data_IF_904827336266
#
_entry.id   IF_904827336266
#
_cell.length_a   1.000
_cell.length_b   1.000
_cell.length_c   1.000
_cell.angle_alpha   90.00
_cell.angle_beta   90.00
_cell.angle_gamma   90.00
#
_symmetry.space_group_name_H-M   'P 1'
#
loop_
_entity.id
_entity.type
_entity.pdbx_description
1 polymer ?
#
# COMPACT_ATOMS: atom_id res chain seq x y z
N UNK A 1 -42.07 50.39 26.87
CA UNK A 1 -43.41 50.78 27.38
C UNK A 1 -44.09 51.94 26.65
N UNK A 2 -44.62 51.55 25.31
CA UNK A 2 -45.66 52.22 24.62
C UNK A 2 -46.81 52.59 25.27
N UNK A 3 -47.29 53.89 25.72
CA UNK A 3 -48.79 53.61 26.45
C UNK A 3 -49.93 53.48 25.21
N UNK A 4 -50.46 52.40 25.09
CA UNK A 4 -51.73 51.57 24.07
C UNK A 4 -52.68 52.45 25.21
N UNK A 5 -53.79 52.94 24.94
CA UNK A 5 -54.88 52.52 25.93
C UNK A 5 -55.93 51.40 25.80
N UNK A 6 -56.08 51.02 26.79
CA UNK A 6 -56.89 49.63 27.58
C UNK A 6 -58.32 49.27 26.57
N UNK A 7 -58.72 50.18 25.60
CA UNK A 7 -59.90 49.83 24.54
C UNK A 7 -59.77 49.74 23.31
N UNK A 8 -58.31 48.88 22.75
CA UNK A 8 -58.37 48.94 21.84
C UNK A 8 -58.18 47.55 21.41
N UNK A 9 -58.60 46.59 20.47
CA UNK A 9 -57.98 44.79 20.30
C UNK A 9 -56.66 45.38 20.26
N UNK A 10 -55.89 44.23 20.67
CA UNK A 10 -53.96 44.01 20.68
C UNK A 10 -53.97 44.24 18.83
N UNK A 11 -52.84 45.17 18.66
CA UNK A 11 -52.83 45.24 16.71
C UNK A 11 -52.39 44.06 16.27
N UNK A 12 -53.06 43.24 15.74
CA UNK A 12 -52.96 42.53 14.96
C UNK A 12 -51.65 42.48 13.90
N UNK A 13 -50.83 41.38 14.42
CA UNK A 13 -50.00 41.13 13.47
C UNK A 13 -50.12 40.60 12.46
N UNK A 14 -49.68 41.28 11.09
CA UNK A 14 -49.67 41.21 10.02
C UNK A 14 -48.92 39.33 9.73
N UNK A 15 -49.50 38.75 9.44
CA UNK A 15 -49.38 37.07 9.54
C UNK A 15 -48.32 36.94 8.29
N UNK A 16 -48.86 37.94 7.38
CA UNK A 16 -47.59 37.48 5.94
C UNK A 16 -46.65 38.22 6.21
N UNK A 17 -46.44 39.25 7.10
CA UNK A 17 -44.98 39.92 7.51
C UNK A 17 -44.16 38.94 8.66
N UNK A 18 -44.77 38.28 9.11
CA UNK A 18 -44.31 37.53 10.12
C UNK A 18 -43.66 36.08 9.46
N UNK A 19 -44.79 35.61 8.66
CA UNK A 19 -43.83 34.41 7.57
C UNK A 19 -43.12 34.94 7.00
N UNK A 20 -42.96 36.01 5.89
CA UNK A 20 -41.86 36.12 5.35
C UNK A 20 -40.66 36.55 6.36
N UNK A 21 -40.62 37.25 7.10
CA UNK A 21 -39.83 37.66 8.30
C UNK A 21 -38.93 36.27 8.41
N UNK A 22 -40.11 35.26 8.85
CA UNK A 22 -39.01 34.11 9.54
C UNK A 22 -38.48 33.37 7.98
N UNK A 23 -39.06 33.22 7.17
CA UNK A 23 -38.70 32.89 6.05
C UNK A 23 -37.41 33.46 4.93
N UNK A 24 -37.08 34.86 5.32
CA UNK A 24 -35.70 35.46 5.21
C UNK A 24 -34.48 35.21 6.30
N UNK A 25 -34.90 35.04 7.88
CA UNK A 25 -34.46 33.76 8.71
C UNK A 25 -33.48 32.79 8.13
N UNK A 26 -34.61 32.22 7.89
CA UNK A 26 -34.06 31.01 7.34
C UNK A 26 -33.59 30.44 6.26
N UNK A 27 -33.42 31.41 5.34
CA UNK A 27 -32.95 31.70 4.06
C UNK A 27 -30.89 32.45 4.41
N UNK A 28 -31.44 33.11 5.36
CA UNK A 28 -30.23 34.15 6.09
C UNK A 28 -29.02 32.28 6.68
N UNK A 29 -29.66 31.81 7.53
CA UNK A 29 -29.06 30.85 7.89
C UNK A 29 -28.58 29.46 7.50
N UNK A 30 -29.49 28.80 6.06
CA UNK A 30 -28.69 28.59 4.95
C UNK A 30 -27.82 28.74 4.70
N UNK A 31 -27.55 30.23 4.25
CA UNK A 31 -26.42 30.46 3.50
C UNK A 31 -25.08 30.74 4.13
N UNK A 32 -25.21 31.16 5.61
CA UNK A 32 -24.47 30.83 6.50
C UNK A 32 -23.74 29.22 6.73
N UNK A 33 -24.86 28.27 7.10
CA UNK A 33 -24.29 27.10 6.72
C UNK A 33 -23.61 26.38 5.75
N UNK A 34 -23.73 26.99 4.46
CA UNK A 34 -23.40 26.54 3.39
C UNK A 34 -22.01 27.71 3.26
N UNK A 35 -21.52 28.83 3.56
CA UNK A 35 -20.69 29.11 3.69
C UNK A 35 -19.37 28.31 5.12
N UNK A 36 -20.37 27.95 5.51
CA UNK A 36 -19.08 27.51 6.82
C UNK A 36 -18.79 25.89 5.80
N UNK A 37 -19.67 24.81 5.51
CA UNK A 37 -19.57 23.70 4.76
C UNK A 37 -18.39 24.20 3.66
N UNK A 38 -18.85 25.49 2.74
CA UNK A 38 -17.31 25.96 1.70
C UNK A 38 -16.69 25.70 2.50
N UNK A 39 -15.91 26.81 3.78
CA UNK A 39 -14.93 27.21 4.05
C UNK A 39 -14.13 25.65 4.53
N UNK A 40 -14.49 24.94 5.12
CA UNK A 40 -14.79 23.44 5.60
C UNK A 40 -13.67 22.90 4.86
N UNK A 41 -14.92 22.95 3.40
CA UNK A 41 -14.05 21.93 2.14
C UNK A 41 -12.85 23.04 1.68
N UNK A 42 -12.50 24.06 1.71
CA UNK A 42 -11.57 24.89 0.53
C UNK A 42 -10.38 24.73 1.97
N UNK A 43 -10.67 24.33 3.34
CA UNK A 43 -8.87 24.20 4.02
C UNK A 43 -8.79 22.68 3.88
N UNK A 44 -9.53 21.88 3.87
CA UNK A 44 -9.47 20.39 3.79
C UNK A 44 -8.64 20.07 2.34
N UNK A 45 -8.87 20.49 0.95
CA UNK A 45 -8.24 20.60 0.05
C UNK A 45 -7.33 21.42 0.30
N UNK A 46 -6.81 22.34 0.76
CA UNK A 46 -5.91 23.27 1.05
C UNK A 46 -4.47 21.87 1.89
N UNK A 47 -4.68 21.71 3.19
CA UNK A 47 -4.01 20.34 3.37
C UNK A 47 -3.76 19.30 2.11
N UNK A 48 -4.08 18.72 1.29
CA UNK A 48 -3.72 18.24 0.24
C UNK A 48 -2.67 18.83 -1.01
N UNK A 49 -3.08 20.32 -1.22
CA UNK A 49 -2.40 20.73 -2.43
C UNK A 49 -1.38 21.80 -1.84
N UNK A 50 -1.14 22.03 -0.89
CA UNK A 50 -0.39 23.48 0.43
C UNK A 50 0.93 22.89 -0.10
N UNK A 51 1.65 23.43 -1.33
CA UNK A 51 2.92 23.56 -0.66
C UNK A 51 3.71 24.06 0.55
N UNK A 52 4.41 23.38 1.18
CA UNK A 52 5.03 23.51 2.39
C UNK A 52 6.57 24.61 1.99
N UNK A 53 5.88 26.06 2.46
CA UNK A 53 7.08 26.69 2.97
C UNK A 53 8.13 26.96 3.51
N UNK A 54 8.85 25.61 3.35
CA UNK A 54 9.81 25.76 4.12
C UNK A 54 10.85 26.54 3.67
N UNK A 55 12.03 27.91 4.24
CA UNK A 55 12.84 28.32 3.63
C UNK A 55 14.09 27.24 3.54
N UNK A 56 14.54 26.55 2.37
CA UNK A 56 15.52 26.23 2.32
C UNK A 56 16.37 26.76 2.36
N UNK A 57 17.75 26.47 3.15
CA UNK A 57 18.72 27.21 3.32
C UNK A 57 20.04 26.56 1.88
N UNK A 58 19.70 27.14 0.78
CA UNK A 58 20.29 26.98 -0.33
C UNK A 58 21.78 26.96 0.23
N UNK A 59 22.09 26.15 0.71
CA UNK A 59 23.82 25.51 0.54
C UNK A 59 24.39 25.02 -1.52
N UNK A 60 24.58 25.60 -1.77
CA UNK A 60 25.25 26.08 -2.82
C UNK A 60 26.21 25.29 -3.07
N UNK A 61 26.71 23.78 -2.99
CA UNK A 61 27.56 22.81 -3.15
C UNK A 61 27.88 22.11 -4.26
N UNK A 62 28.49 23.20 -5.09
CA UNK A 62 29.46 23.23 -6.45
C UNK A 62 29.68 21.81 -6.30
N UNK A 63 29.20 21.08 -6.97
CA UNK A 63 29.72 19.19 -7.03
C UNK A 63 29.64 19.08 -8.48
N UNK A 64 31.29 18.66 -8.80
CA UNK A 64 31.71 18.43 -9.93
C UNK A 64 31.16 17.63 -11.25
N UNK A 65 30.67 17.61 -12.30
CA UNK A 65 30.15 16.83 -12.51
C UNK A 65 30.91 15.64 -13.25
N UNK A 66 30.40 14.13 -13.00
CA UNK A 66 30.41 13.29 -12.96
C UNK A 66 29.50 12.60 -13.70
N UNK A 67 29.49 12.34 -15.53
CA UNK A 67 28.80 12.07 -15.99
C UNK A 67 28.12 10.13 -15.50
N UNK A 68 27.25 10.78 -14.28
CA UNK A 68 26.19 9.69 -13.69
C UNK A 68 24.84 10.11 -14.20
N UNK A 69 24.11 9.30 -15.11
CA UNK A 69 22.92 10.09 -15.10
C UNK A 69 21.70 9.56 -13.62
N UNK A 70 22.11 10.95 -12.85
CA UNK A 70 21.59 10.47 -11.73
C UNK A 70 20.42 12.17 -11.83
N UNK A 71 19.21 10.67 -12.24
CA UNK A 71 17.66 11.07 -12.12
C UNK A 71 17.51 12.25 -10.88
N UNK A 72 17.07 13.33 -11.42
CA UNK A 72 16.65 13.97 -9.87
C UNK A 72 15.53 14.24 -9.76
N UNK A 73 15.32 13.76 -8.71
CA UNK A 73 13.87 13.26 -8.39
C UNK A 73 13.47 14.82 -7.74
N UNK A 74 12.20 15.40 -7.82
CA UNK A 74 11.48 16.39 -7.42
C UNK A 74 11.62 16.28 -5.79
N UNK A 75 12.12 17.23 -4.74
CA UNK A 75 12.76 17.42 -3.38
C UNK A 75 10.60 17.45 -3.19
N UNK A 76 10.13 18.28 -3.63
CA UNK A 76 8.81 18.33 -3.02
C UNK A 76 7.49 17.21 -3.10
N UNK A 77 8.00 15.77 -3.94
CA UNK A 77 7.40 15.06 -4.04
C UNK A 77 8.08 13.80 -2.90
N UNK A 78 9.24 13.72 -2.63
CA UNK A 78 9.80 13.05 -1.56
C UNK A 78 9.76 13.67 -0.02
N UNK A 79 9.15 15.18 -0.23
CA UNK A 79 8.41 15.53 1.26
C UNK A 79 7.48 15.71 1.50
N UNK A 80 6.68 15.24 0.41
CA UNK A 80 5.02 14.90 0.40
C UNK A 80 5.16 13.27 0.69
N UNK A 81 5.79 12.50 0.35
CA UNK A 81 6.34 11.35 0.88
C UNK A 81 6.30 11.16 1.86
N UNK A 82 7.08 12.04 2.61
CA UNK A 82 7.57 12.00 4.65
C UNK A 82 6.52 12.49 5.32
N UNK A 83 5.21 13.10 4.65
CA UNK A 83 4.23 13.03 5.91
C UNK A 83 3.50 11.95 5.67
N UNK A 84 3.80 10.87 4.95
CA UNK A 84 2.74 9.62 4.78
C UNK A 84 3.60 8.78 5.88
N UNK A 85 4.87 9.09 6.38
CA UNK A 85 5.81 8.07 7.14
C UNK A 85 5.16 8.62 8.75
N UNK A 86 5.07 7.22 9.59
CA UNK A 86 5.33 7.09 10.75
C UNK A 86 6.36 6.52 11.33
N UNK A 87 6.93 7.01 12.90
CA UNK A 87 7.74 6.05 13.41
C UNK A 87 7.73 5.55 14.13
N UNK A 88 8.04 4.51 14.47
CA UNK A 88 7.21 3.39 15.60
C UNK A 88 8.59 3.81 16.92
N UNK A 89 8.29 4.36 17.90
CA UNK A 89 9.03 4.02 19.01
C UNK A 89 8.72 3.50 20.10
N UNK A 90 9.19 2.29 21.35
CA UNK A 90 9.72 1.96 22.63
C UNK A 90 9.14 3.13 23.73
N UNK A 91 8.22 3.41 24.58
CA UNK A 91 8.29 4.38 25.66
C UNK A 91 8.95 3.78 26.86
N UNK A 92 9.96 2.88 26.64
CA UNK A 92 10.50 2.44 27.66
C UNK A 92 11.85 3.03 27.66
N UNK A 93 12.07 3.39 26.15
CA UNK A 93 13.38 4.22 25.99
C UNK A 93 13.38 5.38 26.11
N UNK A 94 12.34 6.05 26.35
CA UNK A 94 11.95 7.39 26.66
C UNK A 94 12.79 7.78 27.90
N UNK A 95 14.01 9.14 27.45
CA UNK A 95 14.38 9.96 28.89
C UNK A 95 13.72 10.57 29.48
N UNK A 96 13.32 10.52 30.62
CA UNK A 96 12.46 11.42 31.72
C UNK A 96 10.95 11.51 31.18
N UNK A 97 11.06 10.60 30.39
CA UNK A 97 9.27 10.48 30.25
C UNK A 97 8.91 11.56 29.13
N UNK A 98 10.43 12.00 28.72
CA UNK A 98 9.74 13.14 27.66
C UNK A 98 10.53 13.58 26.37
N UNK A 99 11.52 12.31 25.96
CA UNK A 99 12.25 12.54 24.94
C UNK A 99 12.90 11.37 24.55
N UNK A 100 12.73 11.26 23.08
CA UNK A 100 13.83 10.03 22.29
C UNK A 100 14.73 10.45 21.92
N UNK A 101 16.20 9.40 22.29
CA UNK A 101 17.21 9.49 21.42
C UNK A 101 16.95 9.82 20.08
N UNK A 102 17.83 9.83 19.41
CA UNK A 102 17.97 9.63 17.71
C UNK A 102 17.93 8.44 17.20
N UNK A 103 18.71 7.84 17.89
CA UNK A 103 18.61 5.89 17.82
C UNK A 103 17.35 5.25 18.98
N UNK A 104 16.68 5.90 19.13
CA UNK A 104 15.43 5.27 19.96
C UNK A 104 14.45 4.83 18.65
N UNK A 105 14.40 5.50 17.90
CA UNK A 105 13.67 4.52 16.49
C UNK A 105 13.54 3.61 16.61
N UNK A 106 12.43 2.76 16.76
CA UNK A 106 12.48 1.53 16.19
C UNK A 106 12.23 1.12 15.31
N UNK A 107 11.27 1.15 14.53
CA UNK A 107 10.69 0.70 12.74
C UNK A 107 10.10 2.18 12.40
N UNK A 108 10.15 2.24 11.19
CA UNK A 108 9.53 3.01 10.37
C UNK A 108 8.18 2.45 9.57
N UNK A 109 7.28 3.44 9.50
CA UNK A 109 6.34 3.03 8.97
C UNK A 109 5.70 3.68 8.51
N UNK A 110 4.41 3.05 7.37
CA UNK A 110 4.26 3.84 6.19
C UNK A 110 2.87 4.10 6.17
N UNK A 111 1.92 5.14 6.03
CA UNK A 111 0.24 4.95 6.04
C UNK A 111 0.19 4.55 4.93
N UNK A 112 -1.01 3.78 4.58
CA UNK A 112 -1.61 3.19 3.91
C UNK A 112 -2.91 3.32 3.27
N UNK A 113 -4.02 3.81 4.70
CA UNK A 113 -5.22 4.29 4.84
C UNK A 113 -5.31 5.16 5.34
N UNK A 114 -6.39 6.16 5.33
CA UNK A 114 -6.58 7.88 5.53
C UNK A 114 -7.32 7.16 7.04
N UNK A 115 -7.95 6.00 7.73
CA UNK A 115 -8.31 5.75 9.37
C UNK A 115 -7.21 5.17 9.92
N UNK A 116 -5.94 5.18 9.49
CA UNK A 116 -5.21 5.25 10.42
C UNK A 116 -4.02 3.42 10.40
N UNK A 117 -4.30 2.94 9.30
CA UNK A 117 -3.65 1.80 8.83
C UNK A 117 -2.08 1.94 8.25
N UNK A 118 -0.74 1.57 9.16
CA UNK A 118 -0.03 1.69 8.66
C UNK A 118 0.92 0.11 8.27
N UNK A 119 1.68 -0.17 7.60
CA UNK A 119 2.65 -1.00 7.35
C UNK A 119 3.97 -0.95 7.79
N UNK A 120 4.65 -1.65 8.34
CA UNK A 120 6.29 -1.60 9.33
C UNK A 120 6.77 -3.46 8.22
N UNK A 121 8.50 -3.15 8.19
CA UNK A 121 9.21 -4.45 8.20
C UNK A 121 9.46 -4.49 10.12
N UNK A 122 9.36 -5.48 10.51
CA UNK A 122 9.53 -5.41 11.83
C UNK A 122 10.31 -6.93 12.37
N UNK A 123 11.30 -7.61 11.79
CA UNK A 123 11.62 -8.67 12.19
C UNK A 123 11.69 -9.26 13.08
N UNK A 124 11.92 -8.86 14.44
CA UNK A 124 12.04 -8.78 15.56
C UNK A 124 11.20 -8.59 17.00
N UNK A 125 9.53 -9.00 16.12
CA UNK A 125 8.19 -8.38 16.72
C UNK A 125 8.12 -9.29 18.01
N UNK A 126 8.07 -9.19 19.06
CA UNK A 126 7.59 -10.08 19.97
C UNK A 126 5.65 -9.65 20.83
N UNK A 127 4.96 -10.30 21.12
CA UNK A 127 3.79 -9.49 21.22
C UNK A 127 4.28 -9.95 22.80
N UNK A 128 3.24 -8.81 23.07
CA UNK A 128 3.04 -7.48 23.72
C UNK A 128 4.07 -6.37 24.34
N UNK A 129 5.13 -6.11 22.87
CA UNK A 129 6.03 -5.06 22.85
C UNK A 129 4.90 -3.95 22.34
N UNK A 130 3.94 -4.50 21.52
CA UNK A 130 3.41 -3.17 20.70
C UNK A 130 2.45 -2.25 21.87
N UNK A 131 2.25 -2.61 23.51
CA UNK A 131 1.43 -2.07 24.49
C UNK A 131 2.30 -0.72 24.89
N UNK A 132 3.56 -0.90 24.96
CA UNK A 132 4.65 0.04 24.82
C UNK A 132 5.17 0.76 23.71
N UNK A 133 4.98 0.91 22.32
CA UNK A 133 4.76 1.43 21.40
C UNK A 133 4.01 2.47 21.05
N UNK A 134 4.80 3.57 20.83
CA UNK A 134 3.65 5.00 20.14
C UNK A 134 4.68 5.63 18.76
N UNK A 135 3.59 6.12 17.97
CA UNK A 135 3.52 6.33 16.39
C UNK A 135 3.92 7.49 16.66
N UNK A 136 4.91 8.36 16.36
CA UNK A 136 5.49 9.50 15.49
C UNK A 136 5.62 10.44 14.25
N UNK A 137 4.48 11.04 14.01
CA UNK A 137 4.67 11.63 12.64
C UNK A 137 5.53 12.58 12.46
N UNK A 138 6.43 13.08 10.86
CA UNK A 138 7.08 13.79 10.90
C UNK A 138 6.68 15.28 11.21
N UNK A 139 5.62 15.65 11.87
CA UNK A 139 5.64 16.74 12.86
C UNK A 139 6.47 16.65 14.30
N UNK A 140 6.46 15.17 15.05
CA UNK A 140 6.69 15.08 16.35
C UNK A 140 5.34 14.88 17.13
N UNK A 141 3.94 14.64 16.07
CA UNK A 141 2.75 14.63 16.69
C UNK A 141 2.94 12.85 17.35
N UNK A 142 2.27 12.77 18.98
CA UNK A 142 2.44 11.34 19.11
C UNK A 142 1.02 10.42 18.63
N UNK A 143 0.69 9.06 18.84
CA UNK A 143 -0.01 8.51 18.41
C UNK A 143 0.17 7.44 18.80
N UNK A 144 -1.23 7.15 20.00
CA UNK A 144 -1.17 5.30 20.15
C UNK A 144 -1.76 4.46 19.04
N UNK A 145 -1.49 3.59 19.18
CA UNK A 145 -1.77 2.32 18.48
C UNK A 145 -2.87 1.79 18.97
N UNK A 146 -3.65 1.07 17.85
CA UNK A 146 -5.01 0.36 18.65
C UNK A 146 -4.48 -0.76 18.50
N UNK A 147 -4.44 -1.33 17.41
CA UNK A 147 -3.98 -2.59 17.02
C UNK A 147 -2.72 -2.98 16.44
N UNK A 148 -2.23 -4.11 16.55
CA UNK A 148 -0.84 -4.53 15.67
C UNK A 148 -1.49 -5.93 15.36
N UNK A 149 -0.64 -5.95 13.80
CA UNK A 149 -1.03 -7.44 13.08
C UNK A 149 0.16 -8.14 12.39
N UNK A 150 0.94 -8.81 12.91
CA UNK A 150 2.20 -9.35 12.03
C UNK A 150 1.41 -10.53 10.97
N UNK A 151 2.32 -10.03 9.73
CA UNK A 151 1.75 -11.11 8.63
C UNK A 151 2.84 -12.04 8.07
N UNK A 152 2.59 -13.44 9.07
CA UNK A 152 4.33 -14.13 8.70
C UNK A 152 3.89 -14.81 7.55
N UNK A 153 3.29 -14.49 6.52
CA UNK A 153 3.32 -14.90 4.98
C UNK A 153 4.41 -13.60 4.44
N UNK A 154 4.28 -12.17 4.22
CA UNK A 154 4.82 -11.35 3.52
C UNK A 154 6.42 -10.69 5.19
N UNK A 155 5.99 -11.68 6.18
CA UNK A 155 6.88 -10.48 7.34
C UNK A 155 6.53 -9.26 7.31
N UNK A 156 5.18 -8.98 7.26
CA UNK A 156 5.02 -7.14 7.17
C UNK A 156 4.41 -7.14 8.45
N UNK A 157 4.15 -5.92 9.09
CA UNK A 157 3.40 -5.84 10.60
C UNK A 157 2.35 -4.59 10.31
N UNK A 158 1.19 -5.00 10.13
CA UNK A 158 0.07 -4.03 10.29
C UNK A 158 -0.26 -3.25 11.37
N UNK A 159 -0.05 -1.86 11.48
CA UNK A 159 -0.18 -1.18 12.84
C UNK A 159 -1.21 -0.12 12.25
N UNK A 160 -2.47 -0.63 13.24
CA UNK A 160 -3.39 0.78 13.51
C UNK A 160 -3.33 1.58 14.31
N UNK A 161 -3.07 3.09 13.58
CA UNK A 161 -2.83 4.42 14.84
C UNK A 161 -4.30 4.68 15.09
N UNK A 162 -4.57 5.29 16.32
CA UNK A 162 -5.93 5.78 16.87
C UNK A 162 -6.11 6.88 16.10
N UNK A 163 -7.43 7.41 15.15
CA UNK A 163 -7.47 8.53 14.73
C UNK A 163 -8.03 8.65 13.44
N UNK A 164 -8.23 10.02 12.44
CA UNK A 164 -8.46 9.96 11.54
C UNK A 164 -8.08 10.85 10.39
N UNK A 165 -8.51 10.63 9.25
CA UNK A 165 -8.23 11.75 8.08
C UNK A 165 -6.57 11.52 8.00
N UNK A 166 -5.89 10.58 8.09
CA UNK A 166 -4.43 10.45 7.64
C UNK A 166 -4.34 10.80 6.40
N UNK A 167 -3.19 11.53 6.27
CA UNK A 167 -2.10 11.25 5.01
C UNK A 167 -1.39 9.45 4.33
N UNK A 168 -2.00 9.23 3.41
CA UNK A 168 -1.73 7.90 2.95
C UNK A 168 -1.19 7.65 1.29
N UNK A 169 -0.19 6.67 1.79
CA UNK A 169 0.84 6.43 0.41
C UNK A 169 -0.21 5.32 -0.66
N UNK A 170 0.37 5.82 -1.93
CA UNK A 170 -0.41 4.73 -3.03
C UNK A 170 0.44 4.41 -3.19
N UNK A 171 0.21 3.18 -3.85
CA UNK A 171 1.13 1.77 -4.22
C UNK A 171 1.64 1.98 -6.24
N UNK A 172 3.07 1.67 -6.32
CA UNK A 172 3.44 1.60 -7.77
C UNK A 172 2.92 1.00 -8.34
N UNK A 173 2.58 1.13 -10.04
CA UNK A 173 2.09 0.27 -10.84
C UNK A 173 3.22 -0.73 -11.15
N UNK A 174 3.29 -2.24 -11.00
CA UNK A 174 4.46 -2.56 -11.16
C UNK A 174 4.33 -3.85 -12.27
N UNK A 175 3.67 -3.17 -13.11
CA UNK A 175 3.36 -3.77 -14.63
C UNK A 175 4.93 -2.63 -15.95
N UNK A 176 5.23 -1.55 -15.01
CA UNK A 176 5.62 -0.25 -15.57
C UNK A 176 6.93 -0.93 -15.01
N UNK A 177 7.19 -1.46 -14.11
CA UNK A 177 8.92 -1.43 -13.92
C UNK A 177 9.56 -1.81 -14.05
N UNK A 178 10.70 -1.42 -14.69
CA UNK A 178 12.17 -1.81 -15.78
C UNK A 178 12.52 -2.77 -14.60
N UNK A 179 13.95 -3.30 -15.74
CA UNK A 179 15.53 -3.48 -14.59
C UNK A 179 15.77 -2.18 -14.62
N UNK A 180 17.11 -2.37 -13.60
CA UNK A 180 17.45 -1.30 -13.06
C UNK A 180 16.82 0.03 -13.25
N UNK A 181 15.70 0.30 -11.83
CA UNK A 181 14.75 1.03 -11.78
C UNK A 181 15.84 1.68 -11.09
N UNK A 182 15.59 3.08 -10.96
CA UNK A 182 16.32 3.76 -9.27
C UNK A 182 15.19 4.15 -8.81
N UNK A 183 15.58 3.80 -7.47
CA UNK A 183 14.32 3.91 -6.52
C UNK A 183 15.08 5.08 -5.22
N UNK A 184 13.59 5.36 -4.50
CA UNK A 184 14.55 6.46 -3.16
C UNK A 184 13.74 5.44 -1.90
N UNK A 185 14.70 5.38 -1.31
CA UNK A 185 14.75 5.03 -0.16
C UNK A 185 14.68 6.76 1.34
N UNK A 186 13.77 6.28 1.85
CA UNK A 186 12.56 8.21 2.34
C UNK A 186 13.35 7.86 3.37
N UNK A 187 14.15 8.52 4.70
CA UNK A 187 13.87 8.73 6.25
C UNK A 187 13.02 9.80 6.47
N UNK A 188 13.27 10.10 7.86
CA UNK A 188 12.83 11.81 8.43
C UNK A 188 13.80 12.59 8.33
N UNK A 189 15.40 12.17 8.24
CA UNK A 189 16.12 13.35 7.64
C UNK A 189 17.25 13.25 6.78
N UNK A 190 16.78 11.83 5.62
CA UNK A 190 17.36 11.65 4.65
C UNK A 190 17.07 11.22 3.83
N UNK A 191 17.47 11.18 2.68
CA UNK A 191 17.08 10.89 0.73
C UNK A 191 17.98 9.61 0.28
N UNK A 192 17.88 8.75 0.31
CA UNK A 192 18.86 7.78 -0.62
C UNK A 192 18.56 7.29 -1.84
N UNK A 193 19.25 7.02 -3.40
CA UNK A 193 18.63 6.78 -4.48
C UNK A 193 19.46 5.35 -4.13
N UNK A 194 18.47 4.15 -4.45
CA UNK A 194 19.28 3.01 -4.76
C UNK A 194 19.13 2.62 -6.10
N UNK A 195 19.69 1.52 -6.59
CA UNK A 195 19.52 1.11 -7.62
C UNK A 195 18.66 -0.46 -7.87
N UNK A 196 17.63 -0.48 -8.18
CA UNK A 196 16.91 -2.17 -8.57
C UNK A 196 17.46 -2.85 -9.36
N UNK A 197 18.22 -4.01 -8.64
CA UNK A 197 18.77 -5.05 -9.36
C UNK A 197 17.98 -6.24 -9.17
N UNK A 198 17.37 -6.88 -10.19
CA UNK A 198 16.62 -8.03 -10.19
C UNK A 198 17.67 -9.52 -9.31
N UNK A 199 17.12 -10.10 -8.28
CA UNK A 199 17.35 -11.21 -7.38
C UNK A 199 17.24 -12.45 -8.52
N UNK A 200 18.11 -12.71 -9.35
CA UNK A 200 17.79 -14.13 -10.14
C UNK A 200 18.51 -15.35 -10.02
N UNK A 201 18.46 -14.99 -8.22
CA UNK A 201 18.69 -16.72 -7.73
C UNK A 201 17.41 -17.61 -7.52
N UNK A 202 16.79 -18.07 -8.42
CA UNK A 202 16.06 -19.22 -8.44
C UNK A 202 16.65 -20.27 -7.52
N UNK A 203 16.23 -19.74 -5.70
CA UNK A 203 17.01 -21.09 -4.85
C UNK A 203 16.06 -22.25 -5.12
N UNK A 204 14.84 -22.31 -5.84
CA UNK A 204 14.16 -23.56 -5.67
C UNK A 204 13.66 -23.36 -7.56
N UNK A 205 13.65 -25.01 -7.86
CA UNK A 205 13.39 -25.58 -8.70
C UNK A 205 12.04 -25.62 -8.55
N UNK A 206 10.68 -25.89 -7.94
CA UNK A 206 9.68 -25.86 -7.66
C UNK A 206 8.95 -25.02 -6.35
N UNK A 207 7.97 -24.44 -6.96
CA UNK A 207 7.71 -23.35 -6.07
C UNK A 207 5.77 -23.24 -6.38
N UNK A 208 4.99 -22.87 -5.04
CA UNK A 208 3.78 -22.45 -5.14
C UNK A 208 3.11 -21.15 -6.02
N UNK A 209 2.50 -21.57 -6.60
CA UNK A 209 2.05 -20.37 -8.05
C UNK A 209 2.04 -18.83 -7.47
N UNK A 210 1.79 -18.73 -6.28
CA UNK A 210 1.20 -17.33 -5.54
C UNK A 210 2.46 -16.65 -4.41
N UNK A 211 3.46 -17.53 -4.37
CA UNK A 211 4.61 -16.99 -3.91
C UNK A 211 5.79 -16.56 -4.95
N UNK A 212 6.31 -14.88 -4.03
CA UNK A 212 7.12 -14.18 -5.37
C UNK A 212 8.43 -14.99 -5.74
N UNK A 213 9.03 -15.32 -6.88
CA UNK A 213 9.92 -15.94 -7.51
C UNK A 213 10.86 -15.37 -7.58
N UNK A 214 10.81 -13.81 -7.62
CA UNK A 214 12.13 -12.81 -8.36
C UNK A 214 11.57 -11.75 -7.29
N UNK A 215 13.27 -11.64 -6.60
CA UNK A 215 13.22 -10.03 -5.44
C UNK A 215 14.05 -8.96 -5.83
N UNK A 216 13.96 -8.16 -6.19
CA UNK A 216 14.73 -6.96 -6.23
C UNK A 216 15.51 -6.72 -5.19
N UNK A 217 16.55 -6.42 -4.95
CA UNK A 217 18.03 -6.20 -4.46
C UNK A 217 18.46 -5.14 -4.22
N UNK A 218 18.90 -4.42 -3.14
CA UNK A 218 19.52 -3.07 -3.12
C UNK A 218 21.32 -3.70 -2.20
N UNK A 219 22.15 -3.62 -2.97
CA UNK A 219 23.80 -3.97 -3.08
C UNK A 219 24.78 -2.75 -2.71
N UNK A 220 24.28 -1.55 -2.46
CA UNK A 220 24.82 -0.61 -1.88
C UNK A 220 23.85 -0.58 -0.07
N UNK A 221 24.89 -0.03 0.45
CA UNK A 221 24.85 0.26 2.23
C UNK A 221 23.37 0.78 2.15
N UNK A 222 22.24 -0.24 2.50
CA UNK A 222 20.92 0.22 2.71
C UNK A 222 20.12 0.40 4.20
N UNK A 223 19.36 0.98 4.56
CA UNK A 223 18.42 0.55 6.04
C UNK A 223 17.81 -0.38 5.55
N UNK A 224 17.25 -1.24 6.77
CA UNK A 224 16.55 -2.31 7.06
C UNK A 224 15.50 -1.45 7.48
N UNK A 225 14.33 -2.24 6.74
CA UNK A 225 12.94 -1.38 6.69
C UNK A 225 12.84 0.00 6.53
N UNK A 226 13.65 0.33 5.76
CA UNK A 226 12.95 1.81 4.63
C UNK A 226 11.89 2.06 3.75
N UNK A 227 11.69 2.42 3.53
CA UNK A 227 10.53 2.79 2.56
C UNK A 227 10.67 3.22 0.93
N UNK A 228 10.51 1.99 -0.03
CA UNK A 228 10.91 2.99 -1.13
C UNK A 228 9.94 3.11 -2.25
N UNK A 229 10.44 4.40 -2.64
CA UNK A 229 9.48 5.35 -3.55
C UNK A 229 9.83 5.35 -4.97
N UNK A 230 9.02 4.70 -6.04
CA UNK A 230 9.42 6.04 -7.45
C UNK A 230 9.52 7.31 -7.67
N UNK A 231 10.07 7.93 -8.81
CA UNK A 231 9.47 9.45 -8.91
C UNK A 231 8.21 9.51 -8.99
N UNK A 232 7.42 9.18 -8.81
CA UNK A 232 5.61 9.67 -8.75
C UNK A 232 5.86 9.90 -6.91
N UNK A 233 6.18 9.18 -6.19
CA UNK A 233 6.56 9.24 -4.76
C UNK A 233 5.32 8.00 -4.19
N UNK A 234 5.41 6.99 -5.25
CA UNK A 234 4.33 5.63 -5.27
C UNK A 234 5.82 4.79 -4.79
N UNK A 235 4.70 3.88 -3.28
CA UNK A 235 5.34 3.41 -2.69
C UNK A 235 5.97 1.78 -3.78
N UNK A 236 7.48 2.05 -3.53
CA UNK A 236 7.73 0.08 -4.34
C UNK A 236 8.00 -0.73 -3.41
N UNK A 237 8.09 -0.73 -2.25
CA UNK A 237 8.11 -1.53 -1.40
C UNK A 237 9.10 -1.38 0.16
N UNK A 238 9.35 -1.88 1.11
CA UNK A 238 10.18 -2.22 2.27
C UNK A 238 11.50 -2.94 2.21
N UNK A 239 12.30 -2.34 2.68
CA UNK A 239 14.08 -3.41 2.38
C UNK A 239 14.03 -4.29 3.51
N UNK A 240 14.24 -5.58 3.23
CA UNK A 240 14.31 -6.58 4.65
C UNK A 240 15.97 -6.52 4.93
N UNK A 241 16.15 -7.52 6.19
CA UNK A 241 17.16 -7.91 6.95
C UNK A 241 19.08 -8.03 5.78
N UNK A 242 18.32 -8.84 4.67
CA UNK A 242 19.19 -9.01 3.35
C UNK A 242 19.62 -7.97 2.37
N UNK A 243 18.64 -7.01 2.47
CA UNK A 243 18.53 -6.24 1.76
C UNK A 243 17.58 -6.28 0.17
N UNK A 244 16.83 -7.18 0.62
CA UNK A 244 15.36 -7.66 -0.36
C UNK A 244 14.51 -6.93 -0.40
N UNK A 245 13.69 -6.65 -1.57
CA UNK A 245 12.13 -5.67 -1.54
C UNK A 245 11.45 -6.58 -1.07
N UNK A 246 11.00 -6.11 0.23
CA UNK A 246 9.39 -6.50 0.68
C UNK A 246 8.55 -5.64 -0.29
N UNK A 247 7.44 -6.59 -1.52
CA UNK A 247 6.90 -5.46 -2.62
C UNK A 247 5.55 -4.84 -1.96
N UNK A 248 5.54 -3.79 -2.57
CA UNK A 248 4.24 -2.65 -1.73
C UNK A 248 2.79 -3.50 -2.53
N UNK A 249 3.03 -3.99 -3.62
CA UNK A 249 1.76 -4.42 -4.38
C UNK A 249 1.78 -5.57 -3.47
N UNK A 250 2.13 -6.44 -2.18
CA UNK A 250 1.94 -7.24 -1.45
C UNK A 250 0.60 -6.85 -0.10
N UNK A 251 1.25 -5.66 0.00
CA UNK A 251 0.56 -4.94 0.85
C UNK A 251 -1.23 -3.95 0.41
N UNK A 252 -0.89 -3.53 -1.20
CA UNK A 252 -2.10 -3.18 -2.24
C UNK A 252 -3.47 -4.42 -2.22
N UNK A 253 -2.50 -6.09 -2.31
CA UNK A 253 -3.76 -6.90 -2.39
C UNK A 253 -3.81 -7.49 -1.41
N UNK A 254 -3.86 -6.37 0.08
CA UNK A 254 -4.15 -7.30 1.68
C UNK A 254 -5.13 -5.97 1.96
N UNK A 255 -5.33 -5.08 0.92
CA UNK A 255 -5.99 -3.36 1.41
C UNK A 255 -7.12 -3.81 2.01
N UNK A 256 -7.81 -4.24 0.91
CA UNK A 256 -9.32 -4.40 1.16
C UNK A 256 -9.72 -5.63 2.36
N UNK A 257 -8.91 -6.53 3.07
CA UNK A 257 -9.39 -7.40 3.76
C UNK A 257 -8.38 -6.49 5.23
N UNK A 258 -7.64 -5.79 5.28
CA UNK A 258 -7.29 -5.27 6.67
C UNK A 258 -8.31 -3.87 6.85
N UNK A 259 -8.54 -3.35 5.80
CA UNK A 259 -10.05 -2.58 5.87
C UNK A 259 -11.16 -3.17 6.78
N UNK A 260 -11.68 -4.25 6.27
CA UNK A 260 -12.38 -4.88 6.49
C UNK A 260 -12.78 -5.48 8.11
N UNK A 261 -11.49 -6.50 7.94
CA UNK A 261 -11.25 -7.38 9.38
C UNK A 261 -10.24 -6.77 10.20
N UNK A 262 -9.72 -6.10 9.90
CA UNK A 262 -7.64 -5.67 10.11
C UNK A 262 -6.72 -6.69 10.18
N UNK A 263 -6.80 -7.74 9.53
CA UNK A 263 -5.84 -8.69 9.01
C UNK A 263 -6.19 -8.90 7.50
N UNK A 264 -4.52 -9.33 6.85
CA UNK A 264 -4.61 -9.96 5.59
C UNK A 264 -5.51 -11.14 5.70
N UNK A 265 -5.97 -11.60 4.47
CA UNK A 265 -6.90 -12.89 3.92
C UNK A 265 -6.14 -13.13 2.90
N UNK A 266 -4.68 -13.79 2.85
CA UNK A 266 -4.32 -14.45 1.59
C UNK A 266 -5.50 -15.84 1.30
N UNK A 267 -6.19 -15.08 0.10
CA UNK A 267 -6.19 -15.94 -1.04
C UNK A 267 -5.83 -16.56 -2.08
N UNK A 268 -5.86 -17.91 -2.50
CA UNK A 268 -4.95 -18.50 -3.65
C UNK A 268 -5.23 -19.71 -3.84
N UNK A 269 -4.50 -20.17 -4.72
CA UNK A 269 -4.61 -21.70 -5.52
C UNK A 269 -3.40 -22.47 -4.64
N UNK A 270 -4.13 -24.26 -4.59
CA UNK A 270 -2.78 -24.84 -3.91
C UNK A 270 -1.85 -25.56 -4.90
N UNK A 271 -1.55 -24.57 -5.75
CA UNK A 271 -0.55 -25.28 -7.06
C UNK A 271 0.78 -25.19 -6.70
N UNK A 272 1.91 -26.17 -6.59
CA UNK A 272 2.94 -26.09 -6.87
C UNK A 272 3.70 -26.78 -8.25
N UNK A 273 4.87 -26.07 -8.53
CA UNK A 273 5.14 -26.06 -9.75
C UNK A 273 6.06 -25.90 -9.85
N UNK A 274 6.38 -25.30 -11.69
CA UNK A 274 7.80 -24.41 -12.13
C UNK A 274 7.68 -23.88 -13.59
N UNK A 275 8.49 -23.18 -14.08
CA UNK A 275 7.99 -22.30 -15.34
C UNK A 275 8.37 -23.18 -16.20
N UNK A 276 8.14 -23.99 -17.39
CA UNK A 276 8.54 -24.20 -18.40
C UNK A 276 8.33 -23.74 -19.70
N UNK A 277 9.60 -23.71 -20.59
CA UNK A 277 9.43 -22.78 -22.13
C UNK A 277 10.26 -23.99 -22.81
N UNK A 278 9.30 -24.43 -23.49
CA UNK A 278 9.80 -25.84 -24.50
C UNK A 278 8.60 -26.07 -25.75
N UNK A 279 9.21 -27.08 -26.07
CA UNK A 279 8.44 -27.76 -27.21
C UNK A 279 7.74 -28.90 -26.69
N UNK A 280 6.12 -29.09 -26.83
CA UNK A 280 5.69 -30.55 -26.85
C UNK A 280 5.53 -31.04 -27.74
N UNK A 281 5.50 -32.56 -28.27
CA UNK A 281 5.22 -33.40 -29.16
C UNK A 281 3.86 -33.91 -28.44
N UNK A 282 3.12 -33.61 -29.16
CA UNK A 282 1.54 -34.51 -28.95
C UNK A 282 1.41 -34.60 -30.58
N UNK A 283 0.44 -36.26 -30.56
CA UNK A 283 0.09 -36.40 -31.65
C UNK A 283 1.23 -36.33 -33.52
N UNK A 284 2.78 -35.86 -33.32
CA UNK A 284 3.09 -35.86 -34.18
C UNK A 284 3.63 -34.23 -34.57
N UNK A 285 2.80 -33.24 -33.65
CA UNK A 285 2.91 -31.83 -34.27
C UNK A 285 3.70 -31.26 -32.63
N UNK A 286 4.40 -30.81 -33.19
CA UNK A 286 5.57 -29.90 -32.36
C UNK A 286 5.02 -28.26 -31.79
N UNK A 287 4.59 -28.52 -30.79
CA UNK A 287 4.61 -26.89 -30.45
C UNK A 287 5.03 -26.41 -29.02
N UNK A 288 5.57 -25.28 -29.20
CA UNK A 288 6.05 -24.58 -27.99
C UNK A 288 5.07 -23.81 -27.44
N UNK A 289 5.62 -24.44 -26.28
CA UNK A 289 4.60 -23.92 -24.78
C UNK A 289 5.45 -23.57 -23.47
N UNK A 290 4.99 -22.24 -23.59
CA UNK A 290 5.60 -21.44 -21.87
C UNK A 290 4.35 -21.32 -21.06
N UNK A 291 4.85 -21.44 -19.77
CA UNK A 291 3.92 -21.42 -18.93
C UNK A 291 4.00 -22.30 -17.67
N UNK A 292 3.24 -21.96 -16.51
CA UNK A 292 3.97 -22.63 -15.15
C UNK A 292 2.89 -24.30 -15.19
N UNK A 293 3.97 -25.19 -15.15
CA UNK A 293 3.58 -26.90 -15.05
C UNK A 293 3.44 -26.82 -13.74
N UNK A 294 1.88 -27.37 -13.58
CA UNK A 294 1.57 -28.30 -11.97
C UNK A 294 2.06 -29.48 -12.10
N UNK A 295 3.27 -29.33 -10.91
CA UNK A 295 3.68 -30.94 -10.62
C UNK A 295 2.95 -30.96 -9.19
N UNK A 296 2.14 -30.04 -8.18
CA UNK A 296 1.13 -30.74 -7.07
C UNK A 296 0.08 -29.67 -6.91
N UNK A 297 -0.72 -30.06 -7.44
CA UNK A 297 -2.39 -29.91 -7.15
C UNK A 297 -3.36 -30.78 -6.35
N UNK A 298 -4.40 -30.19 -4.80
CA UNK A 298 -5.17 -30.33 -4.66
C UNK A 298 -6.60 -31.22 -5.59
N UNK A 299 -6.43 -30.78 -6.49
CA UNK A 299 -7.69 -31.47 -7.53
C UNK A 299 -7.14 -32.30 -8.38
N UNK A 300 -8.15 -33.08 -9.06
CA UNK A 300 -7.32 -34.30 -10.14
C UNK A 300 -8.30 -33.52 -11.09
N UNK A 301 -7.68 -33.54 -12.39
CA UNK A 301 -7.56 -33.26 -13.60
C UNK A 301 -8.96 -33.83 -13.93
N UNK A 302 -9.89 -32.50 -14.60
CA UNK A 302 -11.05 -32.86 -15.01
C UNK A 302 -11.55 -31.76 -15.97
N UNK A 303 -12.45 -31.90 -16.70
CA UNK A 303 -12.84 -30.17 -17.50
C UNK A 303 -12.65 -29.32 -16.93
N UNK A 304 -13.52 -29.19 -15.37
CA UNK A 304 -13.48 -27.84 -15.28
C UNK A 304 -12.59 -27.62 -13.88
N UNK A 305 -11.42 -28.48 -13.70
CA UNK A 305 -10.58 -28.23 -12.55
C UNK A 305 -9.01 -28.71 -13.23
N UNK A 306 -8.05 -27.76 -12.63
CA UNK A 306 -6.51 -28.14 -12.82
C UNK A 306 -6.07 -29.15 -12.09
N UNK A 307 -5.17 -30.10 -12.23
CA UNK A 307 -4.47 -30.93 -11.76
C UNK A 307 -2.90 -31.04 -12.05
N UNK A 308 -2.17 -32.62 -11.84
CA UNK A 308 -1.03 -32.29 -11.89
C UNK A 308 -0.85 -33.27 -13.45
N UNK A 309 0.33 -32.11 -14.17
CA UNK A 309 0.40 -32.80 -15.34
C UNK A 309 0.05 -31.15 -16.17
N UNK A 310 -0.88 -30.31 -15.70
CA UNK A 310 -1.26 -29.14 -16.85
C UNK A 310 -0.25 -28.53 -16.63
N UNK A 311 -0.12 -27.19 -17.98
CA UNK A 311 0.67 -26.58 -18.24
C UNK A 311 -0.41 -25.35 -18.50
N UNK A 312 -0.23 -24.28 -17.65
CA UNK A 312 -1.61 -22.67 -16.90
C UNK A 312 -0.35 -22.30 -18.04
N UNK A 313 -0.76 -21.60 -18.73
CA UNK A 313 -0.59 -20.87 -19.74
C UNK A 313 -0.73 -19.24 -20.09
N UNK A 314 -2.24 -18.78 -19.56
CA UNK A 314 -2.33 -17.54 -19.38
C UNK A 314 -3.08 -17.43 -18.13
N UNK A 315 -3.07 -16.71 -17.21
CA UNK A 315 -4.10 -15.98 -15.95
C UNK A 315 -4.81 -14.73 -16.64
N UNK A 316 -6.02 -14.76 -16.69
CA UNK A 316 -7.37 -13.90 -16.82
C UNK A 316 -6.69 -12.59 -18.15
N UNK A 317 -6.45 -13.95 -18.96
CA UNK A 317 -5.61 -13.31 -20.69
C UNK A 317 -4.39 -12.76 -20.35
N UNK A 318 -3.88 -12.76 -19.51
CA UNK A 318 -2.72 -12.49 -19.25
C UNK A 318 -1.06 -13.51 -19.42
N UNK A 319 -0.63 -13.03 -20.15
CA UNK A 319 0.90 -14.26 -20.47
C UNK A 319 1.54 -14.78 -19.36
N UNK A 320 2.04 -15.62 -18.86
CA UNK A 320 2.53 -15.97 -17.99
C UNK A 320 4.10 -15.64 -17.75
N UNK A 321 4.41 -14.98 -17.00
CA UNK A 321 6.12 -14.50 -16.39
C UNK A 321 6.60 -14.65 -15.35
N UNK A 322 7.54 -15.31 -14.86
CA UNK A 322 8.19 -15.92 -13.53
C UNK A 322 7.90 -14.72 -12.73
N UNK A 323 8.40 -13.02 -12.84
CA UNK A 323 8.50 -12.47 -12.45
C UNK A 323 6.99 -11.69 -11.88
N UNK A 324 5.92 -12.09 -12.76
CA UNK A 324 4.31 -11.69 -12.56
C UNK A 324 3.37 -12.35 -11.50
N UNK A 325 3.95 -13.71 -11.83
CA UNK A 325 3.01 -15.22 -11.58
C UNK A 325 1.84 -14.84 -10.40
N UNK A 326 3.52 -14.60 -9.39
CA UNK A 326 2.58 -14.42 -7.76
C UNK A 326 1.64 -13.52 -7.85
N UNK A 327 1.92 -12.10 -8.25
CA UNK A 327 1.23 -10.87 -8.97
C UNK A 327 -0.14 -11.07 -9.40
N UNK A 328 -0.01 -12.07 -10.11
CA UNK A 328 -1.41 -12.18 -11.45
C UNK A 328 -2.08 -12.90 -10.85
N UNK A 329 -1.72 -14.10 -9.75
CA UNK A 329 -2.18 -15.29 -9.05
C UNK A 329 -3.29 -13.96 -8.14
N UNK A 330 -2.44 -13.14 -7.13
CA UNK A 330 -3.05 -12.59 -5.68
C UNK A 330 -3.97 -11.88 -5.98
N UNK A 331 -3.77 -10.85 -6.88
CA UNK A 331 -4.64 -9.75 -7.47
C UNK A 331 -6.05 -10.27 -7.99
N UNK A 332 -6.08 -11.36 -9.02
CA UNK A 332 -6.90 -11.62 -9.28
C UNK A 332 -8.28 -11.96 -8.42
N UNK A 333 -9.26 -12.06 -9.07
CA UNK A 333 -11.29 -11.98 -8.23
C UNK A 333 -10.82 -13.40 -7.76
N UNK A 334 -11.56 -13.93 -6.32
CA UNK A 334 -11.75 -15.00 -6.15
C UNK A 334 -12.29 -16.41 -7.10
N UNK A 335 -12.62 -15.64 -7.87
CA UNK A 335 -12.83 -16.20 -9.62
C UNK A 335 -11.85 -16.04 -10.28
N UNK A 336 -11.30 -17.05 -11.18
CA UNK A 336 -10.59 -15.81 -11.92
C UNK A 336 -10.39 -17.31 -13.15
N UNK A 337 -10.30 -16.98 -14.65
CA UNK A 337 -10.16 -17.65 -15.50
C UNK A 337 -8.64 -17.71 -15.97
N UNK A 338 -8.09 -19.22 -16.51
CA UNK A 338 -7.28 -19.93 -16.22
C UNK A 338 -7.27 -20.78 -17.92
N UNK A 339 -5.95 -20.29 -18.72
CA UNK A 339 -6.19 -20.77 -19.70
C UNK A 339 -4.78 -21.82 -20.06
N UNK A 340 -5.44 -23.21 -19.69
CA UNK A 340 -4.50 -24.38 -19.83
C UNK A 340 -3.94 -25.40 -20.82
N UNK A 341 -2.76 -26.00 -20.95
CA UNK A 341 -2.63 -26.82 -21.95
C UNK A 341 -2.59 -28.18 -21.32
N UNK A 342 -3.09 -29.18 -22.30
CA UNK A 342 -3.55 -30.25 -21.78
C UNK A 342 -3.40 -31.29 -22.99
N UNK A 343 -3.24 -32.53 -23.02
CA UNK A 343 -3.35 -33.44 -24.10
C UNK A 343 -3.37 -33.20 -25.72
N UNK A 344 -2.12 -32.05 -25.69
CA UNK A 344 -2.11 -31.18 -27.11
C UNK A 344 -3.10 -30.15 -27.86
N UNK A 345 -3.75 -29.69 -26.44
CA UNK A 345 -5.21 -28.51 -27.18
C UNK A 345 -5.08 -27.48 -25.53
N UNK A 346 -5.57 -26.20 -25.92
CA UNK A 346 -5.65 -25.57 -24.61
C UNK A 346 -7.30 -25.38 -24.08
N UNK A 347 -7.61 -25.04 -22.96
CA UNK A 347 -9.03 -25.20 -22.71
C UNK A 347 -8.72 -23.83 -21.55
N UNK A 348 -10.04 -22.68 -21.05
CA UNK A 348 -10.23 -22.03 -20.36
C UNK A 348 -11.17 -22.82 -19.31
N UNK A 349 -10.08 -22.78 -18.47
CA UNK A 349 -11.25 -23.45 -16.48
C UNK A 349 -11.38 -22.32 -15.75
N UNK A 350 -12.42 -21.74 -15.17
CA UNK A 350 -12.72 -20.98 -14.66
C UNK A 350 -12.12 -21.91 -12.54
N UNK A 351 -11.32 -20.81 -12.22
CA UNK A 351 -10.82 -21.27 -10.75
C UNK A 351 -11.05 -20.89 -9.58
N UNK A 352 -11.44 -21.17 -8.81
CA UNK A 352 -11.60 -20.34 -7.11
C UNK A 352 -10.52 -20.74 -6.45
N UNK A 353 -10.22 -19.48 -5.47
CA UNK A 353 -9.45 -19.31 -4.55
C UNK A 353 -9.46 -19.69 -3.44
N UNK A 354 -8.53 -20.67 -2.44
CA UNK A 354 -8.99 -21.22 -1.55
C UNK A 354 -8.00 -20.03 -0.50
N UNK A 355 -8.65 -19.65 1.13
CA UNK A 355 -7.79 -19.37 2.06
C UNK A 355 -6.30 -20.03 2.23
N UNK A 356 -5.56 -19.33 2.07
CA UNK A 356 -4.26 -20.21 2.22
C UNK A 356 -3.90 -20.14 4.29
N UNK A 357 -3.69 -21.30 4.41
CA UNK A 357 -3.19 -21.64 5.47
C UNK A 357 -2.18 -21.70 6.20
N UNK A 358 -2.65 -20.50 6.84
CA UNK A 358 -0.69 -20.78 7.31
C UNK A 358 -0.42 -21.40 8.74
N UNK A 359 0.04 -22.45 8.70
CA UNK A 359 0.88 -23.76 9.74
C UNK A 359 2.19 -22.87 10.58
#
# INVERSE_FOLDING_TARGET
MENSPPHLPAKACDLQAHRTFKSVWWLLFLVFVAGLSSVSLTLSTLVWFAPSFVPDPTLVSSQKTNNTEVVEVDLSVLNSVKKRLWYVYDTRDKINKQFYADSANKYQSVMFSSDGWAVAYVPDYRKGDEKFWEGVDYQGTIYNIEKVFVDTVSNLTYIKFDGDGFPFISFANWNDIGNNEIVWGVSLTEYQQYNFEKDLALNNLEYKIWQPQLFYLIKDDFEVGNILVNEKGEMMGMVDNDGRVIYGWLVDSQYASILQSGAPDYRAVEWTGYMVNGYVNYGGLTKRVSGFYVDKSNTKVTSSTIGVGDVITRIQNQPLKTEDLARQVLLSPDKFNVAVYRDGQEFDIEIGKNKVLIK
#
